data_IF_276334302450
#
_entry.id   IF_276334302450
#
_cell.length_a   1.000
_cell.length_b   1.000
_cell.length_c   1.000
_cell.angle_alpha   90.00
_cell.angle_beta   90.00
_cell.angle_gamma   90.00
#
_symmetry.space_group_name_H-M   'P 1'
#
loop_
_entity.id
_entity.type
_entity.pdbx_description
1 polymer ?
#
# COMPACT_ATOMS: atom_id res chain seq x y z
N UNK A 1 -6.12 -17.87 9.72
CA UNK A 1 -5.84 -16.77 9.56
C UNK A 1 -4.55 -16.39 8.78
N UNK A 2 -4.61 -15.48 7.84
CA UNK A 2 -3.95 -14.30 7.27
C UNK A 2 -2.71 -13.66 7.91
N UNK A 3 -2.07 -13.95 7.62
CA UNK A 3 -0.34 -12.92 8.61
C UNK A 3 -0.65 -12.15 7.65
N UNK A 4 -0.61 -11.06 8.55
CA UNK A 4 -0.58 -9.57 7.50
C UNK A 4 1.38 -9.63 8.34
N UNK A 5 1.97 -9.23 6.72
CA UNK A 5 3.13 -8.93 6.70
C UNK A 5 3.25 -7.02 7.02
N UNK A 6 4.36 -7.02 7.95
CA UNK A 6 4.80 -5.32 7.74
C UNK A 6 5.48 -5.08 6.50
N UNK A 7 5.78 -3.77 6.14
CA UNK A 7 6.32 -3.25 4.65
C UNK A 7 7.75 -3.79 5.42
N UNK A 8 8.74 -4.15 6.41
CA UNK A 8 9.88 -4.49 6.68
C UNK A 8 10.14 -5.83 6.57
N UNK A 9 9.18 -6.39 6.81
CA UNK A 9 8.87 -8.10 6.83
C UNK A 9 8.97 -8.58 5.00
N UNK A 10 8.13 -7.92 4.41
CA UNK A 10 8.13 -8.14 3.57
C UNK A 10 9.08 -7.88 2.51
N UNK A 11 10.35 -6.48 2.72
CA UNK A 11 11.26 -6.37 2.42
C UNK A 11 12.04 -7.59 2.29
N UNK A 12 12.23 -8.14 4.25
CA UNK A 12 13.00 -9.06 3.98
C UNK A 12 13.31 -10.34 3.70
N UNK A 13 11.79 -11.03 3.61
CA UNK A 13 11.16 -11.77 2.93
C UNK A 13 11.90 -11.91 1.58
N UNK A 14 11.57 -10.84 0.77
CA UNK A 14 12.22 -10.40 -0.60
C UNK A 14 13.65 -10.74 -0.91
N UNK A 15 14.47 -9.90 -0.05
CA UNK A 15 16.37 -10.27 0.36
C UNK A 15 16.33 -11.56 0.68
N UNK A 16 15.72 -11.75 1.25
CA UNK A 16 15.94 -13.52 1.75
C UNK A 16 15.42 -14.39 0.50
N UNK A 17 14.73 -14.71 -0.04
CA UNK A 17 14.40 -15.20 -1.06
C UNK A 17 15.38 -14.66 -2.29
N UNK A 18 15.69 -14.01 -2.61
CA UNK A 18 16.81 -13.68 -3.79
C UNK A 18 17.78 -14.46 -3.49
N UNK A 19 18.60 -14.17 -2.09
CA UNK A 19 19.56 -14.75 -1.39
C UNK A 19 19.61 -16.35 -1.53
N UNK A 20 18.30 -17.03 -1.81
CA UNK A 20 18.04 -18.31 -1.29
C UNK A 20 18.42 -19.11 -2.18
N UNK A 21 18.84 -18.91 -4.02
CA UNK A 21 19.01 -19.49 -5.09
C UNK A 21 17.73 -21.00 -4.94
N UNK A 22 17.23 -20.70 -4.55
CA UNK A 22 15.54 -21.71 -4.62
C UNK A 22 14.21 -21.20 -5.97
N UNK A 23 13.57 -21.96 -6.48
CA UNK A 23 12.76 -21.39 -7.17
C UNK A 23 11.41 -21.10 -6.22
N UNK A 24 10.87 -19.95 -6.96
CA UNK A 24 10.16 -19.14 -6.12
C UNK A 24 9.09 -19.86 -5.94
N UNK A 25 8.55 -20.69 -6.05
CA UNK A 25 7.30 -21.50 -5.36
C UNK A 25 8.07 -22.48 -4.33
N UNK A 26 8.82 -23.15 -3.85
CA UNK A 26 10.01 -23.41 -2.88
C UNK A 26 10.78 -22.30 -1.98
N UNK A 27 11.13 -21.08 -2.29
CA UNK A 27 11.07 -19.75 -1.87
C UNK A 27 10.25 -19.14 -0.51
N UNK A 28 8.82 -19.18 -1.15
CA UNK A 28 7.50 -19.13 -1.01
C UNK A 28 7.16 -19.98 0.25
N UNK A 29 6.91 -21.03 0.56
CA UNK A 29 6.76 -22.15 1.30
C UNK A 29 7.11 -21.72 2.58
N UNK A 30 8.40 -21.44 3.16
CA UNK A 30 8.45 -21.50 4.56
C UNK A 30 7.87 -19.43 4.87
N UNK A 31 7.63 -18.99 3.87
CA UNK A 31 7.12 -17.90 4.17
C UNK A 31 5.15 -17.82 4.28
N UNK A 32 4.95 -18.65 3.82
CA UNK A 32 3.96 -18.94 3.73
C UNK A 32 2.99 -18.13 2.96
N UNK A 33 3.42 -17.57 1.49
CA UNK A 33 3.17 -16.47 0.89
C UNK A 33 2.63 -17.78 -0.50
N UNK A 34 1.71 -17.13 -1.57
CA UNK A 34 1.91 -17.54 -2.38
C UNK A 34 2.27 -17.19 -3.74
N UNK A 35 3.01 -17.39 -4.92
CA UNK A 35 4.12 -17.06 -6.16
C UNK A 35 3.35 -15.48 -6.41
N UNK A 36 1.66 -15.51 -6.58
CA UNK A 36 1.39 -14.30 -6.39
C UNK A 36 1.67 -13.10 -5.58
N UNK A 37 1.31 -13.28 -4.61
CA UNK A 37 2.08 -12.71 -3.52
C UNK A 37 2.96 -11.98 -3.61
N UNK A 38 4.01 -13.13 -3.57
CA UNK A 38 5.60 -12.99 -4.41
C UNK A 38 5.53 -11.67 -5.11
N UNK A 39 5.36 -12.04 -6.48
CA UNK A 39 5.47 -10.93 -8.04
C UNK A 39 4.35 -10.26 -7.49
N UNK A 40 3.46 -9.54 -6.67
CA UNK A 40 2.68 -8.87 -6.50
C UNK A 40 4.09 -7.63 -5.71
N UNK A 41 4.45 -8.26 -4.09
CA UNK A 41 5.75 -7.36 -3.69
C UNK A 41 6.46 -7.22 -4.68
N UNK A 42 7.10 -7.89 -4.97
CA UNK A 42 8.08 -7.77 -6.00
C UNK A 42 8.32 -6.43 -6.37
N UNK A 43 7.04 -6.26 -7.47
CA UNK A 43 6.34 -5.11 -8.52
C UNK A 43 6.66 -3.65 -7.40
N UNK A 44 6.12 -3.77 -6.16
CA UNK A 44 5.66 -3.09 -5.32
C UNK A 44 7.13 -2.46 -4.52
N UNK A 45 7.95 -3.43 -3.57
CA UNK A 45 8.92 -3.24 -2.82
C UNK A 45 10.25 -3.86 -3.53
N UNK A 46 10.36 -4.46 -4.68
CA UNK A 46 11.74 -4.87 -5.43
C UNK A 46 12.92 -3.80 -5.08
N UNK A 47 13.40 -3.97 -4.55
CA UNK A 47 14.74 -3.01 -5.14
C UNK A 47 14.74 -1.80 -4.36
N UNK A 48 13.79 -1.55 -3.08
CA UNK A 48 13.39 -0.65 -2.32
C UNK A 48 14.11 -1.01 -0.57
N UNK A 49 14.78 -0.26 0.17
CA UNK A 49 15.17 0.07 0.99
C UNK A 49 13.77 0.37 2.03
N UNK A 50 14.15 -0.45 3.16
CA UNK A 50 12.80 -0.65 4.65
C UNK A 50 12.50 1.34 4.64
N UNK A 51 13.66 2.17 4.82
CA UNK A 51 13.22 3.62 4.77
C UNK A 51 12.03 3.97 3.74
N UNK A 52 12.60 3.76 2.65
CA UNK A 52 11.73 4.12 0.95
C UNK A 52 10.66 3.50 0.92
N UNK A 53 10.38 2.18 1.17
CA UNK A 53 9.41 1.62 1.64
C UNK A 53 8.02 1.94 2.36
N UNK A 54 8.78 2.30 3.74
CA UNK A 54 8.05 2.94 4.87
C UNK A 54 7.25 4.37 4.38
N UNK A 55 8.41 5.22 3.97
CA UNK A 55 7.67 6.37 3.20
C UNK A 55 6.76 6.34 2.03
N UNK A 56 6.83 5.31 1.45
CA UNK A 56 5.87 5.09 0.44
C UNK A 56 4.82 4.48 1.17
N UNK A 57 4.53 3.95 1.90
CA UNK A 57 3.06 3.64 2.97
C UNK A 57 2.71 4.90 3.38
N UNK A 58 3.41 5.79 3.88
CA UNK A 58 3.17 6.97 4.37
C UNK A 58 2.65 7.80 3.44
N UNK A 59 3.04 8.09 2.23
CA UNK A 59 2.37 9.01 0.99
C UNK A 59 1.22 8.16 0.60
N UNK A 60 1.15 6.99 0.60
CA UNK A 60 0.00 6.59 0.37
C UNK A 60 -1.30 6.37 1.34
N UNK A 61 -1.02 6.33 2.27
CA UNK A 61 -1.82 6.92 3.75
C UNK A 61 -2.50 8.28 3.39
N UNK A 62 -1.09 9.21 3.54
CA UNK A 62 -1.89 10.78 3.28
C UNK A 62 -2.73 11.19 2.21
N UNK A 63 -2.13 10.12 1.03
CA UNK A 63 -2.94 10.59 -0.38
C UNK A 63 -4.39 10.04 0.20
N UNK A 64 -4.69 8.93 0.21
CA UNK A 64 -6.22 8.64 0.96
C UNK A 64 -6.68 9.50 1.77
N UNK A 65 -6.40 10.21 2.85
CA UNK A 65 -6.32 11.04 3.83
C UNK A 65 -7.07 12.31 2.60
N UNK A 66 -6.01 12.80 2.20
CA UNK A 66 -6.10 13.76 1.61
C UNK A 66 -7.10 14.13 0.49
N UNK A 67 -7.63 13.04 -0.19
CA UNK A 67 -8.60 12.45 -0.91
C UNK A 67 -10.11 12.47 -0.55
N UNK A 68 -9.77 11.98 0.43
CA UNK A 68 -11.21 12.31 1.09
C UNK A 68 -11.82 13.52 1.59
N UNK A 69 -10.68 14.68 2.47
CA UNK A 69 -10.67 15.53 3.07
C UNK A 69 -11.32 16.57 1.24
N UNK A 70 -10.67 16.24 0.10
CA UNK A 70 -11.17 17.27 -0.36
C UNK A 70 -12.87 16.90 -1.16
N UNK A 71 -12.40 15.47 -1.27
CA UNK A 71 -14.35 14.84 -1.87
C UNK A 71 -15.28 15.78 -0.57
N UNK A 72 -15.12 15.76 0.89
CA UNK A 72 -15.74 15.93 1.64
C UNK A 72 -16.14 17.76 1.34
N UNK A 73 -14.65 18.56 1.47
CA UNK A 73 -15.29 19.77 0.98
C UNK A 73 -15.56 19.82 -0.34
N UNK A 74 -15.46 19.23 -1.23
CA UNK A 74 -16.44 19.55 -2.27
C UNK A 74 -18.11 19.02 -2.19
N UNK A 75 -18.08 18.37 -1.16
CA UNK A 75 -19.74 17.81 -0.61
C UNK A 75 -20.24 19.29 -0.62
N UNK A 76 -19.65 19.62 0.33
CA UNK A 76 -20.11 21.21 1.60
C UNK A 76 -20.50 22.00 0.77
N UNK A 77 -18.85 22.34 -0.28
CA UNK A 77 -19.11 23.44 -0.91
C UNK A 77 -20.42 23.62 -1.83
N UNK A 78 -20.81 22.28 -2.49
CA UNK A 78 -22.01 21.77 -3.56
C UNK A 78 -23.14 22.17 -2.26
N UNK A 79 -23.53 21.49 -0.98
CA UNK A 79 -24.68 22.39 -0.12
C UNK A 79 -24.44 23.73 -0.04
N UNK A 80 -23.29 24.07 0.48
CA UNK A 80 -24.00 25.61 0.30
C UNK A 80 -24.17 26.58 -0.77
N UNK A 81 -23.74 25.83 -1.71
CA UNK A 81 -24.35 26.67 -3.07
C UNK A 81 -25.53 26.22 -3.29
N UNK A 82 -26.32 25.19 -2.74
CA UNK A 82 -27.77 25.13 -3.10
C UNK A 82 -28.63 25.70 -2.03
N UNK A 83 -28.03 26.10 -0.95
CA UNK A 83 -28.29 26.76 0.12
C UNK A 83 -28.25 28.14 -0.29
N UNK A 84 -27.42 28.67 -0.61
CA UNK A 84 -27.07 30.00 -0.87
C UNK A 84 -28.13 30.55 -1.89
N UNK A 85 -28.72 29.37 -3.59
CA UNK A 85 -29.33 29.90 -4.00
C UNK A 85 -30.75 29.85 -4.19
N UNK A 86 -31.20 29.08 -2.94
CA UNK A 86 -32.47 29.30 -2.42
C UNK A 86 -33.07 30.54 -1.85
N UNK A 87 -31.82 31.50 -1.47
CA UNK A 87 -32.16 32.97 -1.04
C UNK A 87 -32.49 33.91 -2.12
N UNK A 88 -33.34 33.92 -1.67
CA UNK A 88 -34.05 35.72 -2.64
C UNK A 88 -33.50 36.73 -2.30
#
# INVERSE_FOLDING_TARGET
>A
MKKKHSVEQIIRILAEMEKSGLKISDACRPHQITEQTYYRWKRKYGGMEVSEARRLKELEEENLRLKRLVADQALDIQILKEVNSKKW
#
